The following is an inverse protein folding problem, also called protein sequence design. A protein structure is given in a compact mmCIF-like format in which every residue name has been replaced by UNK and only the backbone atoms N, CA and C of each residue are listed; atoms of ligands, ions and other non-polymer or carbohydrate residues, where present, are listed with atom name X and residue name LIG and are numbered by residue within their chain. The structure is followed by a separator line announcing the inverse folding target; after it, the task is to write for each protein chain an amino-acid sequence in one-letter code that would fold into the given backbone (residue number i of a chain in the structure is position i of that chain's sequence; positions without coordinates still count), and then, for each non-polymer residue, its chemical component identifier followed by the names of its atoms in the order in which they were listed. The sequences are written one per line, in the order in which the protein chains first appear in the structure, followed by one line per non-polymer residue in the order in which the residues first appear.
data_IF_779375313456
#
_entry.id   IF_779375313456
#
_cell.length_a   1.000
_cell.length_b   1.000
_cell.length_c   1.000
_cell.angle_alpha   90.00
_cell.angle_beta   90.00
_cell.angle_gamma   90.00
#
_symmetry.space_group_name_H-M   'P 1'
#
loop_
_entity.id
_entity.type
_entity.pdbx_description
1 polymer ?
#
# COMPACT_ATOMS: atom_id res chain seq x y z
N UNK A 1 -51.79 41.62 8.87
CA UNK A 1 -50.37 41.65 9.49
C UNK A 1 -49.01 41.03 8.36
N UNK A 2 -48.29 41.91 7.70
CA UNK A 2 -46.92 40.99 6.93
C UNK A 2 -46.32 40.80 8.24
N UNK A 3 -45.59 39.31 8.15
CA UNK A 3 -44.33 38.98 9.33
C UNK A 3 -42.99 38.80 8.45
N UNK A 4 -42.84 39.03 8.39
CA UNK A 4 -41.16 38.72 7.26
C UNK A 4 -40.34 38.31 7.42
N UNK A 5 -39.48 37.10 6.96
CA UNK A 5 -38.78 35.70 6.81
C UNK A 5 -37.99 35.49 8.00
N UNK A 6 -37.52 36.84 8.36
CA UNK A 6 -36.12 37.28 9.82
C UNK A 6 -37.08 36.90 10.65
N UNK A 7 -38.28 37.68 10.89
CA UNK A 7 -38.69 37.70 11.78
C UNK A 7 -39.74 36.52 12.28
N UNK A 8 -40.49 35.60 11.21
CA UNK A 8 -40.36 34.56 10.91
C UNK A 8 -39.69 33.16 11.70
N UNK A 9 -38.48 33.54 11.73
CA UNK A 9 -37.21 32.65 12.23
C UNK A 9 -36.79 33.00 13.59
N UNK A 10 -37.18 34.61 13.87
CA UNK A 10 -36.62 34.55 15.35
C UNK A 10 -37.67 34.24 15.95
N UNK A 11 -39.25 34.09 15.84
CA UNK A 11 -40.24 33.62 16.42
C UNK A 11 -39.81 31.76 16.49
N UNK A 12 -39.93 31.17 15.66
CA UNK A 12 -39.58 29.76 15.68
C UNK A 12 -38.39 29.06 16.59
N UNK A 13 -37.28 30.26 16.45
CA UNK A 13 -35.84 29.92 17.44
C UNK A 13 -36.90 30.11 18.57
N UNK A 14 -37.28 31.09 19.01
CA UNK A 14 -37.91 31.00 20.88
C UNK A 14 -38.65 29.78 21.21
N UNK A 15 -39.62 29.62 20.07
CA UNK A 15 -40.62 28.83 20.28
C UNK A 15 -39.86 27.16 20.59
N UNK A 16 -38.73 26.86 19.49
CA UNK A 16 -37.86 25.83 19.49
C UNK A 16 -37.43 25.58 21.15
N UNK A 17 -36.81 26.66 21.42
CA UNK A 17 -35.85 27.11 22.86
C UNK A 17 -36.73 26.76 24.13
N UNK A 18 -38.35 27.00 23.93
CA UNK A 18 -39.06 27.09 25.27
C UNK A 18 -39.14 28.45 25.60
N UNK A 19 -38.30 29.55 25.20
CA UNK A 19 -38.54 30.80 25.55
C UNK A 19 -39.67 31.87 25.40
N UNK A 20 -40.46 31.15 24.48
CA UNK A 20 -42.05 31.53 24.96
C UNK A 20 -43.06 30.68 24.56
N UNK A 21 -44.32 31.14 24.15
CA UNK A 21 -45.89 30.26 23.90
C UNK A 21 -46.26 30.08 22.85
N UNK A 22 -46.80 29.54 22.16
CA UNK A 22 -47.70 30.21 20.80
C UNK A 22 -48.42 31.39 21.14
N UNK A 23 -49.16 31.64 22.03
CA UNK A 23 -49.94 32.52 22.53
C UNK A 23 -49.08 33.54 23.02
N UNK A 24 -48.10 33.99 23.69
CA UNK A 24 -47.59 35.17 23.70
C UNK A 24 -47.03 35.41 22.17
N UNK A 25 -46.27 34.41 21.76
CA UNK A 25 -45.84 34.83 20.20
C UNK A 25 -46.86 35.87 19.33
N UNK A 26 -48.21 34.85 19.09
CA UNK A 26 -49.25 35.35 18.58
C UNK A 26 -49.44 36.75 18.73
N UNK A 27 -49.52 37.46 20.55
CA UNK A 27 -50.21 38.39 20.91
C UNK A 27 -48.94 39.78 20.79
N UNK A 28 -47.78 39.02 20.37
CA UNK A 28 -46.23 40.53 20.69
C UNK A 28 -46.02 40.20 19.29
N UNK A 29 -46.52 39.15 18.44
CA UNK A 29 -46.69 39.86 17.09
C UNK A 29 -47.84 40.65 16.23
N UNK A 30 -48.86 40.55 17.13
CA UNK A 30 -50.03 41.06 16.50
C UNK A 30 -50.76 39.66 15.29
N UNK A 31 -50.45 38.34 15.14
CA UNK A 31 -51.14 37.71 14.92
C UNK A 31 -51.84 36.69 15.41
N UNK A 32 -52.60 35.35 14.67
CA UNK A 32 -53.36 35.03 15.26
C UNK A 32 -52.56 33.37 15.98
N UNK A 33 -52.63 32.68 16.35
CA UNK A 33 -52.16 31.58 16.91
C UNK A 33 -51.87 30.25 15.77
N UNK A 34 -53.03 30.70 15.03
CA UNK A 34 -52.42 29.43 13.25
C UNK A 34 -51.77 30.00 13.02
N UNK A 35 -51.44 31.25 12.71
CA UNK A 35 -50.48 31.67 11.81
C UNK A 35 -48.60 31.23 12.63
N UNK A 36 -49.03 31.30 13.66
CA UNK A 36 -47.84 30.77 14.66
C UNK A 36 -47.13 28.85 14.39
N UNK A 37 -48.48 28.54 14.45
CA UNK A 37 -48.47 27.38 14.36
C UNK A 37 -48.35 26.53 12.72
N UNK A 38 -48.89 27.03 12.05
CA UNK A 38 -48.26 27.44 10.39
C UNK A 38 -46.83 27.88 10.60
N UNK A 39 -46.35 28.18 10.70
CA UNK A 39 -45.13 28.73 10.68
C UNK A 39 -43.92 27.62 11.57
N UNK A 40 -44.53 27.12 12.17
CA UNK A 40 -43.89 25.96 12.85
C UNK A 40 -43.77 24.84 11.80
N UNK A 41 -44.93 24.69 11.43
CA UNK A 41 -44.83 23.11 10.49
C UNK A 41 -44.19 23.81 9.21
N UNK A 42 -44.06 25.13 8.37
CA UNK A 42 -43.11 24.71 7.37
C UNK A 42 -42.18 24.95 7.89
N UNK A 43 -41.34 25.55 8.98
CA UNK A 43 -40.13 25.94 9.46
C UNK A 43 -39.50 24.44 9.70
N UNK A 44 -40.00 23.23 10.52
CA UNK A 44 -39.87 21.62 10.23
C UNK A 44 -40.05 21.39 9.06
N UNK A 45 -40.48 21.20 8.59
CA UNK A 45 -40.64 20.27 7.15
C UNK A 45 -39.82 21.28 6.02
N UNK A 46 -39.49 22.49 5.97
CA UNK A 46 -38.41 23.25 5.09
C UNK A 46 -36.68 22.55 5.06
N UNK A 47 -36.80 22.62 6.82
CA UNK A 47 -35.46 21.83 7.50
C UNK A 47 -35.19 20.39 7.29
N UNK A 48 -36.12 19.56 7.15
CA UNK A 48 -36.34 17.95 7.10
C UNK A 48 -36.07 18.29 5.56
N UNK A 49 -36.57 18.46 4.44
CA UNK A 49 -36.07 18.61 2.70
C UNK A 49 -34.56 18.81 2.83
N UNK A 50 -34.64 20.08 3.74
CA UNK A 50 -33.23 20.30 3.37
C UNK A 50 -32.10 19.52 3.80
N UNK A 51 -32.19 19.00 5.28
CA UNK A 51 -32.02 17.65 5.47
C UNK A 51 -31.54 16.19 4.90
N UNK A 52 -32.54 16.36 4.33
CA UNK A 52 -32.91 15.27 3.76
C UNK A 52 -32.52 15.09 2.45
N UNK A 53 -32.20 16.62 2.03
CA UNK A 53 -31.25 16.79 0.46
C UNK A 53 -29.92 16.71 0.53
N UNK A 54 -29.56 17.37 2.00
CA UNK A 54 -27.94 17.25 2.47
C UNK A 54 -26.94 15.93 1.94
N UNK A 55 -26.34 16.07 1.19
CA UNK A 55 -25.28 14.63 0.82
C UNK A 55 -24.28 14.97 1.96
N UNK A 56 -23.68 14.29 3.01
CA UNK A 56 -22.37 14.38 3.71
C UNK A 56 -21.56 14.45 3.00
N UNK A 57 -20.70 15.49 3.12
CA UNK A 57 -19.30 16.21 2.15
C UNK A 57 -18.42 14.21 1.96
N UNK A 58 -17.65 14.50 0.87
CA UNK A 58 -16.87 13.18 0.70
C UNK A 58 -15.67 14.02 1.86
N UNK A 59 -15.80 13.54 3.14
CA UNK A 59 -14.80 13.01 4.31
C UNK A 59 -13.65 12.48 3.39
N UNK A 60 -12.13 13.28 3.81
CA UNK A 60 -11.01 12.70 2.60
C UNK A 60 -10.55 11.12 3.88
N UNK A 61 -9.97 10.60 2.93
CA UNK A 61 -9.99 9.12 2.88
C UNK A 61 -10.35 8.67 4.41
N UNK A 62 -10.89 7.54 5.14
CA UNK A 62 -11.18 7.58 6.34
C UNK A 62 -9.70 6.91 6.51
N UNK A 63 -9.56 7.63 8.27
CA UNK A 63 -8.01 7.08 8.63
C UNK A 63 -7.69 5.76 8.90
N UNK A 64 -8.48 4.96 8.98
CA UNK A 64 -9.10 3.41 8.50
C UNK A 64 -8.24 2.88 7.03
N UNK A 65 -8.12 3.59 5.85
CA UNK A 65 -7.79 3.69 4.58
C UNK A 65 -6.12 3.78 4.76
N UNK A 66 -5.80 4.99 5.55
CA UNK A 66 -4.61 5.70 5.17
C UNK A 66 -3.85 4.81 5.74
N UNK A 67 -4.25 3.97 7.54
CA UNK A 67 -3.29 3.15 8.07
C UNK A 67 -3.56 1.60 7.19
N UNK A 68 -4.70 1.29 6.34
CA UNK A 68 -4.55 0.26 5.33
C UNK A 68 -3.64 0.42 4.45
N UNK A 69 -3.76 1.59 3.64
CA UNK A 69 -2.90 1.81 2.91
C UNK A 69 -0.93 1.77 3.04
N UNK A 70 -0.51 1.85 4.58
CA UNK A 70 0.48 2.32 5.24
C UNK A 70 0.87 0.81 5.19
N UNK A 71 -0.18 -0.16 5.95
CA UNK A 71 0.21 -1.15 6.19
C UNK A 71 0.36 -2.38 5.17
N UNK A 72 -0.26 -2.08 4.09
CA UNK A 72 -0.02 -2.58 2.56
C UNK A 72 1.46 -2.45 1.91
N UNK A 73 2.23 -1.10 2.84
CA UNK A 73 3.48 -0.90 1.47
C UNK A 73 4.23 -1.51 2.48
N UNK A 74 4.27 -1.25 4.30
CA UNK A 74 5.40 -2.20 4.88
C UNK A 74 5.08 -3.78 4.40
N UNK A 75 4.22 -4.22 4.01
CA UNK A 75 3.72 -5.42 3.64
C UNK A 75 4.79 -6.01 2.33
N UNK A 76 4.63 -5.12 1.81
CA UNK A 76 5.15 -5.28 0.37
C UNK A 76 7.23 -4.98 0.85
N UNK A 77 7.20 -4.39 1.32
CA UNK A 77 8.86 -4.01 1.69
C UNK A 77 9.60 -4.76 3.03
N UNK A 78 8.44 -5.70 3.42
CA UNK A 78 9.16 -6.77 4.20
C UNK A 78 9.64 -8.15 3.52
N UNK A 79 8.28 -8.09 2.90
CA UNK A 79 8.39 -9.36 1.34
C UNK A 79 9.61 -9.48 1.12
N UNK A 80 9.59 -8.21 0.23
CA UNK A 80 11.03 -8.24 -0.43
C UNK A 80 12.38 -8.44 0.15
N UNK A 81 12.57 -7.56 1.28
CA UNK A 81 13.37 -8.30 2.64
C UNK A 81 13.68 -9.41 3.04
N UNK A 82 12.82 -10.35 3.26
CA UNK A 82 12.48 -11.61 3.49
C UNK A 82 12.67 -12.89 2.28
N UNK A 83 12.69 -11.90 0.78
CA UNK A 83 13.02 -13.29 -0.29
C UNK A 83 14.23 -12.63 -0.79
N UNK A 84 14.68 -11.65 -0.04
CA UNK A 84 16.42 -11.26 -0.28
C UNK A 84 16.97 -11.89 0.29
N UNK A 85 17.19 -12.21 1.99
CA UNK A 85 17.43 -12.88 2.66
C UNK A 85 17.12 -14.14 2.65
N UNK A 86 16.35 -14.79 1.92
CA UNK A 86 15.74 -16.34 2.03
C UNK A 86 16.69 -16.88 0.86
N UNK A 87 17.29 -15.94 -0.15
CA UNK A 87 18.33 -16.17 -0.94
C UNK A 87 19.57 -16.36 -0.83
N UNK A 88 19.92 -15.54 -0.09
CA UNK A 88 21.24 -15.23 0.71
C UNK A 88 21.22 -16.46 1.68
N UNK A 89 20.38 -17.20 2.35
CA UNK A 89 20.46 -18.91 3.26
C UNK A 89 20.87 -19.53 2.27
N UNK A 90 20.02 -19.84 0.57
CA UNK A 90 20.19 -20.90 -0.14
C UNK A 90 21.52 -20.74 -0.73
N UNK A 91 21.95 -20.04 -1.08
CA UNK A 91 23.45 -19.23 -1.39
C UNK A 91 24.50 -20.36 -0.10
N UNK A 92 24.13 -19.74 0.81
CA UNK A 92 25.24 -20.04 2.04
C UNK A 92 25.13 -21.84 2.09
N UNK A 93 24.15 -22.19 2.28
CA UNK A 93 23.70 -23.66 2.73
C UNK A 93 24.43 -24.64 1.15
N UNK A 94 24.25 -23.96 0.27
CA UNK A 94 24.84 -24.92 -1.06
C UNK A 94 26.31 -24.67 -0.98
N UNK A 95 27.06 -23.51 -1.25
CA UNK A 95 28.40 -23.27 -0.52
C UNK A 95 29.22 -23.91 0.22
N UNK A 96 28.22 -24.52 1.29
CA UNK A 96 28.62 -25.53 2.69
C UNK A 96 28.89 -26.86 2.14
N UNK A 97 27.80 -27.20 1.28
CA UNK A 97 28.06 -28.74 0.33
C UNK A 97 28.45 -28.91 -0.54
N UNK A 98 29.24 -28.11 -0.56
CA UNK A 98 30.60 -27.89 -1.95
C UNK A 98 31.43 -27.56 -1.62
N UNK A 99 31.85 -27.33 -0.25
CA UNK A 99 33.33 -27.74 0.76
C UNK A 99 33.53 -25.90 0.59
N UNK A 100 32.65 -24.98 0.14
CA UNK A 100 33.75 -23.76 -0.41
C UNK A 100 33.69 -22.77 1.07
N UNK A 101 34.43 -22.24 1.30
CA UNK A 101 34.48 -21.21 2.62
C UNK A 101 33.06 -20.32 2.97
N UNK A 102 32.05 -20.08 3.73
CA UNK A 102 31.27 -19.30 3.27
C UNK A 102 31.46 -17.31 2.95
N UNK A 103 32.36 -16.90 3.38
CA UNK A 103 33.17 -15.55 3.70
C UNK A 103 33.68 -14.97 2.33
N UNK A 104 34.25 -16.39 1.47
CA UNK A 104 35.09 -16.56 0.36
C UNK A 104 34.52 -16.03 -0.93
N UNK A 105 35.33 -15.33 -1.69
CA UNK A 105 34.28 -15.13 -2.94
C UNK A 105 34.80 -16.36 -3.78
N UNK A 106 33.95 -16.94 -4.76
CA UNK A 106 33.95 -18.13 -5.25
C UNK A 106 35.56 -18.31 -6.31
N UNK A 107 36.56 -19.06 -5.61
CA UNK A 107 37.82 -19.07 -6.48
C UNK A 107 38.17 -19.21 -7.75
N UNK A 108 39.41 -18.51 -8.51
CA UNK A 108 39.14 -18.50 -9.96
C UNK A 108 39.22 -19.57 -10.65
N UNK A 109 39.96 -20.50 -10.52
CA UNK A 109 39.80 -21.97 -10.94
C UNK A 109 39.20 -22.49 -9.69
N UNK A 110 37.92 -23.48 -10.49
CA UNK A 110 37.19 -24.25 -9.96
C UNK A 110 36.90 -25.64 -10.62
N UNK A 111 36.83 -26.73 -10.53
CA UNK A 111 36.01 -27.79 -11.35
C UNK A 111 35.25 -27.40 -12.37
N UNK A 112 34.91 -28.32 -12.84
CA UNK A 112 33.60 -28.42 -13.93
C UNK A 112 32.08 -28.66 -12.82
N UNK A 113 32.78 -29.36 -11.93
CA UNK A 113 31.17 -30.10 -11.09
C UNK A 113 30.74 -28.37 -10.60
N UNK A 114 31.77 -28.01 -10.11
CA UNK A 114 31.26 -26.75 -9.34
C UNK A 114 30.91 -25.69 -9.96
N UNK A 115 31.30 -25.98 -11.63
CA UNK A 115 31.09 -24.66 -12.08
C UNK A 115 29.98 -25.16 -12.91
N UNK A 116 29.42 -26.07 -12.88
CA UNK A 116 28.31 -26.86 -13.08
C UNK A 116 26.77 -26.37 -11.81
N UNK A 117 27.09 -26.63 -10.79
CA UNK A 117 26.89 -25.96 -9.98
C UNK A 117 26.43 -24.88 -9.41
N UNK A 118 27.25 -23.73 -10.29
CA UNK A 118 26.94 -22.51 -9.79
C UNK A 118 26.11 -22.53 -11.22
N UNK A 119 26.16 -22.74 -12.53
CA UNK A 119 25.33 -22.17 -13.32
C UNK A 119 23.97 -22.53 -13.13
N UNK A 120 23.72 -24.13 -12.04
CA UNK A 120 22.34 -24.38 -12.00
C UNK A 120 21.43 -23.56 -11.28
N UNK A 121 22.46 -23.24 -10.00
CA UNK A 121 21.91 -22.08 -8.61
C UNK A 121 21.63 -20.77 -9.64
N UNK A 122 22.22 -20.08 -10.64
CA UNK A 122 21.35 -19.08 -11.35
C UNK A 122 20.86 -19.23 -12.20
N UNK A 123 20.37 -20.56 -13.07
CA UNK A 123 19.15 -20.83 -13.58
C UNK A 123 17.71 -21.26 -12.52
N UNK A 124 17.94 -21.93 -11.07
CA UNK A 124 17.33 -21.65 -10.47
C UNK A 124 16.53 -20.61 -10.12
N UNK A 125 17.30 -19.23 -9.53
CA UNK A 125 17.89 -18.07 -8.90
C UNK A 125 16.40 -17.39 -10.15
N UNK A 126 16.62 -16.98 -11.58
CA UNK A 126 16.18 -16.79 -12.56
C UNK A 126 14.86 -17.29 -13.00
N UNK A 127 14.95 -18.48 -12.74
CA UNK A 127 12.91 -19.12 -12.62
C UNK A 127 12.30 -18.85 -12.15
N UNK A 128 12.76 -18.15 -10.45
CA UNK A 128 12.00 -17.12 -9.56
C UNK A 128 12.22 -15.93 -9.64
N UNK A 129 12.05 -15.20 -10.44
CA UNK A 129 12.25 -14.05 -11.38
C UNK A 129 13.32 -12.83 -10.51
N UNK A 130 14.45 -13.53 -10.23
CA UNK A 130 15.55 -13.11 -9.64
C UNK A 130 16.46 -12.33 -10.75
N UNK A 131 17.12 -10.75 -10.40
CA UNK A 131 18.18 -11.04 -11.63
C UNK A 131 19.42 -11.15 -11.86
N UNK A 132 20.01 -12.10 -12.69
CA UNK A 132 20.88 -12.83 -12.88
C UNK A 132 21.97 -12.33 -12.10
N UNK A 133 22.33 -10.97 -12.47
CA UNK A 133 23.44 -10.47 -11.77
C UNK A 133 23.50 -9.86 -10.27
N UNK A 134 22.37 -10.08 -9.21
CA UNK A 134 22.08 -10.11 -8.31
C UNK A 134 22.68 -11.83 -7.78
N UNK A 135 22.20 -12.50 -8.28
CA UNK A 135 22.58 -14.04 -7.75
C UNK A 135 23.81 -14.20 -8.43
N UNK A 136 24.69 -13.29 -9.13
CA UNK A 136 26.15 -13.51 -9.21
C UNK A 136 27.31 -12.85 -8.01
N UNK A 137 26.28 -12.07 -7.82
CA UNK A 137 26.76 -10.91 -6.91
C UNK A 137 27.13 -12.03 -5.28
N UNK A 138 25.85 -12.57 -4.67
CA UNK A 138 26.34 -13.01 -3.76
C UNK A 138 27.22 -14.05 -3.65
N UNK A 139 27.66 -15.19 -4.55
CA UNK A 139 28.77 -16.26 -4.31
C UNK A 139 29.87 -15.24 -4.99
N UNK A 140 30.16 -14.00 -5.78
CA UNK A 140 31.08 -13.48 -5.71
C UNK A 140 31.87 -13.98 -7.06
N UNK A 141 30.69 -14.25 -7.93
CA UNK A 141 31.05 -14.34 -8.99
C UNK A 141 31.02 -13.59 -10.33
N UNK A 142 31.57 -12.56 -10.69
CA UNK A 142 31.28 -11.83 -11.96
C UNK A 142 30.67 -12.28 -12.84
N UNK A 143 29.56 -11.75 -13.17
CA UNK A 143 29.00 -11.69 -14.68
C UNK A 143 29.65 -11.90 -15.61
N UNK A 144 31.25 -11.33 -16.29
CA UNK A 144 31.64 -12.01 -17.16
C UNK A 144 32.53 -13.50 -17.12
N UNK A 145 32.64 -14.03 -15.91
CA UNK A 145 32.60 -15.58 -15.37
C UNK A 145 31.70 -15.92 -15.50
N UNK A 146 30.35 -15.75 -15.65
CA UNK A 146 29.05 -16.29 -15.90
C UNK A 146 28.71 -17.08 -17.01
N UNK A 147 28.89 -15.75 -17.76
CA UNK A 147 28.56 -15.37 -19.32
C UNK A 147 29.46 -16.24 -19.61
N UNK A 148 31.05 -16.43 -19.54
CA UNK A 148 31.82 -17.40 -20.13
C UNK A 148 31.28 -18.97 -19.72
N UNK A 149 31.33 -19.30 -18.52
CA UNK A 149 30.46 -20.47 -18.19
C UNK A 149 29.50 -21.08 -19.23
N UNK A 150 28.58 -19.89 -18.64
CA UNK A 150 27.12 -20.41 -19.79
C UNK A 150 27.69 -20.87 -21.47
N UNK A 151 28.73 -19.69 -22.00
CA UNK A 151 28.79 -19.92 -23.69
C UNK A 151 30.01 -21.48 -23.77
N UNK A 152 30.37 -22.19 -22.57
CA UNK A 152 30.90 -23.26 -22.74
C UNK A 152 30.34 -23.85 -22.82
N UNK A 153 28.93 -24.01 -21.58
CA UNK A 153 28.05 -24.94 -21.53
C UNK A 153 27.52 -25.11 -23.00
N UNK A 154 26.39 -24.31 -23.78
CA UNK A 154 25.66 -23.81 -24.52
C UNK A 154 26.47 -24.43 -25.51
N UNK A 155 27.82 -24.55 -26.09
CA UNK A 155 28.73 -24.87 -26.81
C UNK A 155 28.89 -26.11 -26.97
N UNK A 156 28.69 -26.90 -26.02
CA UNK A 156 28.67 -28.14 -25.58
C UNK A 156 30.57 -28.32 -25.16
N UNK A 157 31.45 -27.48 -24.98
CA UNK A 157 33.08 -27.28 -24.35
C UNK A 157 32.89 -27.39 -22.90
N UNK A 158 34.15 -28.57 -22.82
CA UNK A 158 33.94 -28.97 -21.54
C UNK A 158 34.26 -27.17 -20.42
N UNK A 159 33.46 -27.38 -19.47
CA UNK A 159 33.67 -26.58 -17.91
C UNK A 159 35.15 -26.47 -17.46
N UNK A 160 36.05 -27.04 -17.51
CA UNK A 160 37.05 -27.58 -16.61
C UNK A 160 37.98 -26.17 -17.26
N UNK A 161 38.90 -25.60 -16.17
CA UNK A 161 40.24 -24.63 -16.94
C UNK A 161 40.91 -25.66 -17.63
N UNK A 162 41.40 -24.97 -18.54
CA UNK A 162 42.76 -26.02 -19.82
C UNK A 162 44.10 -25.37 -18.62
N UNK A 163 44.94 -26.33 -18.79
CA UNK A 163 46.13 -26.11 -18.14
C UNK A 163 46.80 -24.63 -18.54
N UNK A 164 47.40 -24.02 -17.57
CA UNK A 164 47.97 -22.58 -17.43
C UNK A 164 49.03 -22.16 -18.46
N UNK A 165 48.51 -21.67 -19.70
CA UNK A 165 49.66 -21.62 -20.63
C UNK A 165 49.81 -22.32 -21.71
N UNK A 166 48.38 -22.68 -22.00
CA UNK A 166 48.53 -23.67 -23.37
C UNK A 166 47.29 -22.90 -24.53
#
# INVERSE_FOLDING_TARGET
MFLPPSRKYDIYIQLMRGETTVGAAAARAGVDRSAIMRLQQVARQGALEALAASRPGVSGKPARNVELDQARAEIDRLTRTVTEQAVKLVVLEEKRGLSLMPTEPVPVRVDAATKQGLLDLVDYAAGRGWPVSKTCEVPGLSDRRHRRFRRRQDSGNKLDDGRPGA
#
